data_IF_306042358738
#
_entry.id   IF_306042358738
#
_cell.length_a   1.000
_cell.length_b   1.000
_cell.length_c   1.000
_cell.angle_alpha   90.00
_cell.angle_beta   90.00
_cell.angle_gamma   90.00
#
_symmetry.space_group_name_H-M   'P 1'
#
loop_
_entity.id
_entity.type
_entity.pdbx_description
1 polymer ?
#
# COMPACT_ATOMS: atom_id res chain seq x y z
N UNK A 1 -23.90 2.60 -13.33
CA UNK A 1 -23.15 0.88 -13.26
C UNK A 1 -22.08 1.42 -13.16
N UNK A 2 -21.90 0.34 -12.17
CA UNK A 2 -20.83 0.02 -11.60
C UNK A 2 -19.72 -0.21 -12.41
N UNK A 3 -18.18 0.61 -12.92
CA UNK A 3 -17.48 0.02 -14.08
C UNK A 3 -16.36 -0.86 -13.40
N UNK A 4 -16.37 -1.40 -12.13
CA UNK A 4 -15.60 -2.34 -11.93
C UNK A 4 -16.08 -3.48 -10.48
N UNK A 5 -15.87 -4.76 -10.60
CA UNK A 5 -16.72 -5.58 -9.95
C UNK A 5 -15.71 -5.84 -9.13
N UNK A 6 -15.53 -6.07 -7.58
CA UNK A 6 -14.63 -5.95 -7.06
C UNK A 6 -14.83 -7.78 -6.58
N UNK A 7 -14.27 -8.48 -7.43
CA UNK A 7 -13.97 -10.08 -7.52
C UNK A 7 -12.38 -10.19 -7.37
N UNK A 8 -11.49 -9.12 -7.71
CA UNK A 8 -10.15 -9.59 -7.26
C UNK A 8 -9.28 -8.76 -6.52
N UNK A 9 -10.10 -7.66 -5.98
CA UNK A 9 -9.48 -6.94 -4.73
C UNK A 9 -8.40 -7.22 -4.11
N UNK A 10 -7.22 -7.03 -4.10
CA UNK A 10 -5.88 -7.47 -3.62
C UNK A 10 -5.40 -6.60 -1.94
N UNK A 11 -5.44 -7.27 -1.20
CA UNK A 11 -4.83 -6.64 -0.10
C UNK A 11 -3.09 -6.72 0.23
N UNK A 12 -2.05 -5.85 0.53
CA UNK A 12 -1.07 -6.51 1.73
C UNK A 12 -1.05 -5.39 2.37
N UNK A 13 -0.78 -6.22 3.35
CA UNK A 13 -0.31 -5.41 5.05
C UNK A 13 0.71 -6.25 5.16
N UNK A 14 1.97 -5.04 6.42
CA UNK A 14 2.84 -5.82 6.54
C UNK A 14 3.73 -6.60 6.06
N UNK A 15 3.67 -6.61 5.05
CA UNK A 15 3.90 -7.66 4.21
C UNK A 15 3.45 -9.20 4.01
N UNK A 16 1.92 -9.25 4.27
CA UNK A 16 1.11 -10.34 3.89
C UNK A 16 0.27 -10.25 3.56
N UNK A 17 -0.17 -11.13 2.97
CA UNK A 17 -1.49 -11.08 1.14
C UNK A 17 -2.26 -11.47 2.30
N UNK A 18 -3.39 -10.60 2.41
CA UNK A 18 -4.71 -11.09 3.21
C UNK A 18 -5.65 -11.27 2.09
N UNK A 19 -6.02 -10.96 0.77
CA UNK A 19 -6.82 -11.39 -0.09
C UNK A 19 -7.53 -12.14 -0.04
N UNK A 20 -7.28 -13.52 0.29
CA UNK A 20 -7.65 -14.87 0.13
C UNK A 20 -8.87 -15.19 1.58
N UNK A 21 -8.69 -14.40 2.71
CA UNK A 21 -9.68 -14.49 3.51
C UNK A 21 -10.49 -13.44 3.81
N UNK A 22 -10.73 -12.13 3.01
CA UNK A 22 -10.97 -11.27 2.85
C UNK A 22 -12.56 -11.36 1.76
N UNK A 23 -13.81 -10.33 2.62
CA UNK A 23 -15.08 -10.42 1.36
C UNK A 23 -15.30 -9.14 1.37
N UNK A 24 -15.18 -8.30 1.94
CA UNK A 24 -15.35 -6.52 1.57
C UNK A 24 -14.05 -5.54 2.44
N UNK A 25 -13.62 -4.85 1.42
CA UNK A 25 -12.23 -4.23 1.84
C UNK A 25 -13.13 -2.74 1.23
N UNK A 26 -12.90 -1.80 2.16
CA UNK A 26 -13.45 -0.11 2.46
C UNK A 26 -12.27 0.56 2.87
N UNK A 27 -12.31 1.51 2.07
CA UNK A 27 -11.10 2.92 2.55
C UNK A 27 -11.91 4.15 2.36
N UNK A 28 -11.90 4.70 3.21
CA UNK A 28 -12.19 5.92 3.69
C UNK A 28 -11.40 7.28 3.77
N UNK A 29 -11.48 8.00 2.51
CA UNK A 29 -10.37 9.47 2.52
C UNK A 29 -11.24 10.27 2.92
N UNK A 30 -11.08 11.57 3.36
CA UNK A 30 -12.01 12.58 3.44
C UNK A 30 -10.90 13.78 4.01
N UNK A 31 -11.61 15.06 4.48
CA UNK A 31 -10.87 16.39 4.97
C UNK A 31 -12.02 16.66 5.80
N UNK A 32 -12.00 17.02 7.29
CA UNK A 32 -12.41 17.57 8.08
C UNK A 32 -12.85 19.28 7.49
N UNK A 33 -14.30 19.53 7.66
CA UNK A 33 -14.81 20.61 7.18
C UNK A 33 -14.99 21.53 8.22
N UNK A 34 -14.12 22.71 8.36
CA UNK A 34 -14.27 23.59 9.37
C UNK A 34 -14.78 24.98 9.49
N UNK A 35 -15.77 25.47 10.17
CA UNK A 35 -16.62 26.64 9.66
C UNK A 35 -15.58 27.67 10.18
N UNK A 36 -15.96 28.58 8.80
CA UNK A 36 -15.22 29.98 8.74
C UNK A 36 -15.87 30.83 8.61
N UNK A 37 -18.02 30.52 8.96
CA UNK A 37 -18.18 32.35 8.74
C UNK A 37 -18.13 33.18 9.22
N UNK A 38 -17.99 34.23 8.81
CA UNK A 38 -17.87 35.70 9.04
C UNK A 38 -18.84 36.53 9.47
N UNK A 39 -18.77 37.64 9.93
CA UNK A 39 -20.22 38.28 10.41
C UNK A 39 -20.44 39.30 8.57
N UNK A 40 -21.62 39.60 8.51
CA UNK A 40 -21.83 39.60 7.08
C UNK A 40 -22.24 38.13 5.82
N UNK A 41 -22.09 37.68 6.36
CA UNK A 41 -21.93 36.15 5.45
C UNK A 41 -23.74 35.99 5.83
N UNK A 42 -24.59 35.90 4.70
CA UNK A 42 -25.58 35.11 5.03
C UNK A 42 -26.08 33.67 4.67
N UNK A 43 -25.13 32.89 4.70
CA UNK A 43 -25.38 31.06 4.73
C UNK A 43 -23.84 30.99 5.21
N UNK A 44 -23.45 29.54 5.61
CA UNK A 44 -22.52 28.94 6.30
C UNK A 44 -21.30 28.97 5.65
N UNK A 45 -19.79 29.68 5.83
CA UNK A 45 -18.63 29.04 5.11
C UNK A 45 -17.98 27.71 5.00
N UNK A 46 -17.22 27.03 4.85
CA UNK A 46 -16.29 26.05 5.28
C UNK A 46 -15.29 26.04 4.42
N UNK A 47 -14.35 25.60 5.17
CA UNK A 47 -13.08 25.16 4.91
C UNK A 47 -12.52 23.92 5.08
N UNK A 48 -11.62 23.39 4.37
CA UNK A 48 -10.63 22.20 4.39
C UNK A 48 -9.86 22.35 5.14
N UNK A 49 -10.40 21.05 6.75
CA UNK A 49 -9.06 21.18 7.81
C UNK A 49 -8.33 19.73 7.30
N UNK A 50 -8.05 19.31 8.18
CA UNK A 50 -7.28 17.97 8.37
C UNK A 50 -7.87 16.68 7.54
N UNK A 51 -6.98 16.15 6.95
CA UNK A 51 -7.41 14.92 6.03
C UNK A 51 -7.30 13.72 6.88
N UNK A 52 -8.79 12.94 6.77
CA UNK A 52 -8.44 11.53 8.18
C UNK A 52 -8.26 10.21 6.60
N UNK A 53 -8.12 9.47 7.29
CA UNK A 53 -7.85 8.07 6.26
C UNK A 53 -8.31 7.13 7.29
N UNK A 54 -9.17 5.87 7.18
CA UNK A 54 -9.59 5.25 7.48
C UNK A 54 -9.65 3.74 7.20
N UNK A 55 -9.55 2.86 7.12
CA UNK A 55 -10.13 1.45 6.71
C UNK A 55 -10.72 0.74 7.52
N UNK A 56 -11.67 -0.26 6.66
CA UNK A 56 -12.40 -1.11 7.54
C UNK A 56 -12.57 -2.44 6.31
N UNK A 57 -11.79 -3.35 6.92
CA UNK A 57 -11.90 -4.49 6.50
C UNK A 57 -12.93 -6.13 6.99
N UNK A 58 -13.84 -6.90 6.43
CA UNK A 58 -13.93 -8.03 7.29
C UNK A 58 -13.69 -9.15 5.93
N UNK A 59 -13.58 -10.18 6.49
CA UNK A 59 -13.26 -11.28 6.31
C UNK A 59 -13.80 -12.42 7.00
N UNK A 60 -13.51 -13.93 6.41
CA UNK A 60 -13.39 -15.17 7.30
C UNK A 60 -12.45 -15.65 7.90
N UNK A 61 -12.88 -15.68 9.16
CA UNK A 61 -11.76 -16.68 10.42
C UNK A 61 -11.34 -17.92 9.94
N UNK A 62 -9.87 -17.74 9.85
CA UNK A 62 -9.04 -18.95 9.23
C UNK A 62 -8.25 -19.29 10.64
N UNK A 63 -7.75 -20.47 10.76
CA UNK A 63 -6.58 -20.53 11.99
C UNK A 63 -5.94 -21.87 10.85
N UNK A 64 -4.97 -21.09 10.40
CA UNK A 64 -4.33 -22.44 9.44
C UNK A 64 -3.70 -23.58 10.35
N UNK A 65 -3.68 -24.73 9.86
CA UNK A 65 -2.70 -25.90 9.90
C UNK A 65 -1.83 -25.99 9.79
N UNK A 66 -0.88 -25.09 9.14
CA UNK A 66 0.36 -24.80 9.24
C UNK A 66 1.20 -23.25 8.31
N UNK A 67 2.21 -22.37 8.51
CA UNK A 67 2.86 -21.24 8.22
C UNK A 67 2.18 -20.24 8.14
N UNK A 68 1.98 -19.67 9.50
CA UNK A 68 1.87 -18.01 9.45
C UNK A 68 1.50 -17.12 9.15
N UNK A 69 0.59 -17.16 8.03
CA UNK A 69 -0.39 -16.31 7.12
C UNK A 69 -1.67 -16.82 7.37
N UNK A 70 -2.06 -16.67 8.10
CA UNK A 70 -3.35 -17.18 8.95
C UNK A 70 -3.88 -15.61 9.35
N UNK A 71 -5.20 -15.39 9.04
CA UNK A 71 -5.48 -13.84 9.10
C UNK A 71 -5.94 -13.47 10.51
N UNK A 72 -6.22 -14.68 11.44
CA UNK A 72 -5.81 -14.61 12.87
C UNK A 72 -4.60 -14.17 13.73
N UNK A 73 -3.74 -14.81 12.75
CA UNK A 73 -2.29 -15.04 13.36
C UNK A 73 -1.41 -13.59 12.98
N UNK A 74 -1.89 -13.09 11.88
CA UNK A 74 -1.13 -11.56 11.38
C UNK A 74 -2.21 -10.54 12.06
N UNK A 75 -3.32 -10.87 11.98
CA UNK A 75 -4.15 -9.91 12.20
C UNK A 75 -4.32 -9.59 13.87
N UNK A 76 -4.50 -10.56 14.23
CA UNK A 76 -4.04 -9.74 16.33
C UNK A 76 -3.07 -9.51 16.85
N UNK A 77 -1.61 -9.84 16.24
CA UNK A 77 -0.66 -9.17 16.99
C UNK A 77 -0.60 -7.84 16.06
N UNK A 78 -1.14 -7.27 15.05
CA UNK A 78 -1.10 -6.00 14.60
C UNK A 78 -1.73 -5.02 15.02
N UNK A 79 -2.68 -5.30 15.69
CA UNK A 79 -3.48 -4.33 16.49
C UNK A 79 -2.54 -3.00 17.73
N UNK A 80 -2.40 -2.23 17.34
CA UNK A 80 -1.75 -1.09 18.16
C UNK A 80 -0.41 -0.76 17.38
N UNK A 81 -0.22 -2.00 16.52
CA UNK A 81 0.95 -1.74 15.54
C UNK A 81 1.30 -0.57 15.15
N UNK A 82 1.83 0.63 15.07
CA UNK A 82 2.30 1.58 14.30
C UNK A 82 2.91 1.75 13.02
N UNK A 83 2.81 2.60 11.75
CA UNK A 83 3.52 2.43 10.85
C UNK A 83 3.62 1.16 9.82
N UNK A 84 2.64 0.11 9.66
CA UNK A 84 2.87 -0.70 8.77
C UNK A 84 1.86 -0.14 7.66
N UNK A 85 2.92 -0.82 6.19
CA UNK A 85 2.71 -0.26 4.87
C UNK A 85 1.18 -1.39 4.80
N UNK A 86 0.03 -0.39 4.05
CA UNK A 86 -1.13 -1.45 3.64
C UNK A 86 -1.13 -0.72 1.76
N UNK A 87 -1.37 -1.48 1.21
CA UNK A 87 -1.40 -1.29 -0.22
C UNK A 87 -2.69 -1.90 -0.65
N UNK A 88 -3.70 -1.66 -1.37
CA UNK A 88 -4.81 -1.74 -1.82
C UNK A 88 -4.55 -1.57 -3.47
N UNK A 89 -4.54 -2.84 -4.52
CA UNK A 89 -5.12 -2.66 -5.86
C UNK A 89 -6.82 -3.64 -6.09
N UNK A 90 -7.30 -2.43 -7.22
CA UNK A 90 -8.23 -3.90 -7.15
C UNK A 90 -8.42 -5.10 -8.13
N UNK A 91 -7.47 -4.76 -8.68
CA UNK A 91 -7.02 -6.45 -9.76
C UNK A 91 -5.36 -6.82 -9.39
N UNK A 92 -4.76 -5.84 -9.08
CA UNK A 92 -3.40 -6.41 -8.44
C UNK A 92 -2.13 -6.67 -9.65
N UNK A 93 -2.75 -5.96 -10.58
CA UNK A 93 -2.10 -6.08 -11.88
C UNK A 93 -0.65 -5.00 -11.81
N UNK A 94 0.37 -5.11 -12.29
CA UNK A 94 1.19 -4.57 -12.79
C UNK A 94 1.18 -3.11 -13.90
N UNK A 95 1.16 -2.02 -13.31
CA UNK A 95 0.41 -0.95 -13.85
C UNK A 95 -0.36 -0.19 -13.98
N UNK A 96 -1.61 -0.69 -12.40
CA UNK A 96 -2.93 -0.39 -12.35
C UNK A 96 -2.74 0.22 -11.01
N UNK A 97 -3.99 1.40 -11.03
CA UNK A 97 -3.65 2.00 -10.19
C UNK A 97 -3.53 1.19 -8.35
N UNK A 98 -2.95 1.53 -7.76
CA UNK A 98 -2.62 1.08 -5.92
C UNK A 98 -2.73 2.38 -5.20
N UNK A 99 -3.74 1.90 -4.47
CA UNK A 99 -3.54 3.19 -3.00
C UNK A 99 -2.99 3.00 -1.74
N UNK A 100 -1.80 3.50 -1.75
CA UNK A 100 -0.73 2.80 -0.56
C UNK A 100 -0.85 4.10 0.66
N UNK A 101 -0.40 3.51 2.10
CA UNK A 101 -0.55 4.43 2.92
C UNK A 101 0.16 3.60 4.28
N UNK A 102 0.61 4.33 5.45
CA UNK A 102 1.22 3.91 6.36
C UNK A 102 -0.39 3.86 7.10
N UNK A 103 -0.27 2.55 8.20
CA UNK A 103 -1.61 2.40 8.79
C UNK A 103 -1.18 2.10 10.03
N UNK A 104 -2.44 2.29 11.19
CA UNK A 104 -2.49 1.74 12.21
C UNK A 104 -3.72 0.90 12.31
N UNK A 105 -3.23 -0.40 12.81
CA UNK A 105 -4.76 -1.48 13.14
C UNK A 105 -5.13 -0.91 14.49
N UNK A 106 -6.54 -0.59 14.63
CA UNK A 106 -6.94 0.02 15.65
C UNK A 106 -7.64 -1.09 16.32
N UNK A 107 -8.14 -1.98 16.14
CA UNK A 107 -9.36 -2.82 16.69
C UNK A 107 -9.56 -4.25 15.52
N UNK A 108 -9.53 -5.48 16.05
CA UNK A 108 -9.65 -6.88 15.32
C UNK A 108 -10.73 -7.18 16.40
N UNK A 109 -11.71 -7.87 15.45
CA UNK A 109 -12.64 -8.32 16.17
C UNK A 109 -13.81 -9.81 15.60
N UNK A 110 -13.07 -10.53 16.37
CA UNK A 110 -13.47 -12.00 15.86
C UNK A 110 -14.37 -12.27 16.35
N UNK A 111 -15.64 -12.96 15.50
CA UNK A 111 -16.62 -13.37 16.12
C UNK A 111 -18.10 -13.63 15.03
N UNK A 112 -18.89 -15.02 15.92
CA UNK A 112 -20.33 -14.74 14.80
C UNK A 112 -21.42 -15.32 15.81
N UNK A 113 -22.48 -15.75 15.58
CA UNK A 113 -23.83 -16.19 16.38
C UNK A 113 -23.64 -17.70 15.36
N UNK A 114 -24.56 -18.47 16.77
CA UNK A 114 -24.77 -19.84 16.65
C UNK A 114 -24.77 -20.08 14.73
N UNK A 115 -24.43 -21.31 14.77
CA UNK A 115 -25.19 -21.50 13.29
C UNK A 115 -24.58 -20.50 11.91
N UNK A 116 -23.60 -19.67 12.01
CA UNK A 116 -23.14 -18.32 11.31
C UNK A 116 -21.57 -18.61 11.27
N UNK A 117 -20.88 -18.86 9.45
CA UNK A 117 -19.54 -19.05 9.68
C UNK A 117 -18.68 -17.52 10.64
N UNK A 118 -17.60 -18.53 11.06
CA UNK A 118 -16.69 -17.44 11.98
C UNK A 118 -15.92 -16.22 10.89
N UNK A 119 -16.40 -15.08 11.55
CA UNK A 119 -16.02 -14.11 10.64
C UNK A 119 -14.89 -12.97 11.60
N UNK A 120 -14.13 -12.05 11.14
CA UNK A 120 -13.63 -11.08 11.68
C UNK A 120 -14.10 -9.56 11.07
N UNK A 121 -14.05 -8.86 11.81
CA UNK A 121 -13.20 -7.50 11.04
C UNK A 121 -12.37 -6.26 11.94
N UNK A 122 -11.68 -6.14 10.78
CA UNK A 122 -10.42 -5.35 11.40
C UNK A 122 -10.36 -3.52 11.04
N UNK A 123 -10.62 -2.80 11.59
CA UNK A 123 -10.21 -1.70 11.57
C UNK A 123 -9.61 -0.41 12.18
N UNK A 124 -9.02 0.51 11.12
CA UNK A 124 -7.83 1.21 11.87
C UNK A 124 -7.87 2.36 10.67
N UNK A 125 -6.68 3.40 11.26
CA UNK A 125 -6.60 4.79 10.42
C UNK A 125 -4.99 4.64 9.83
N UNK A 126 -5.11 5.46 9.06
CA UNK A 126 -3.80 6.10 8.73
C UNK A 126 -2.64 6.89 9.27
N UNK A 127 -1.63 6.62 9.22
CA UNK A 127 -0.42 7.09 10.49
C UNK A 127 -0.50 8.57 10.31
N UNK A 128 0.23 8.88 11.71
CA UNK A 128 0.33 10.33 11.80
C UNK A 128 1.50 10.48 10.94
N UNK A 129 0.87 12.20 9.98
CA UNK A 129 2.14 12.63 9.21
C UNK A 129 2.49 12.36 7.71
N UNK A 130 1.68 10.90 7.43
CA UNK A 130 1.78 10.71 5.92
C UNK A 130 0.52 11.07 5.07
N UNK A 131 0.25 11.10 3.56
CA UNK A 131 -1.14 11.44 3.54
C UNK A 131 -1.12 9.78 2.67
N UNK A 132 -2.72 9.57 2.17
CA UNK A 132 -3.11 8.23 1.32
C UNK A 132 -2.29 8.80 -0.05
N UNK A 133 -1.45 7.57 -0.78
CA UNK A 133 -1.07 8.26 -1.81
C UNK A 133 -1.76 6.94 -3.38
N UNK A 134 -2.10 7.68 -3.95
CA UNK A 134 -2.61 6.93 -4.87
C UNK A 134 -1.40 6.91 -5.74
N UNK A 135 -1.07 5.83 -6.88
CA UNK A 135 0.26 5.48 -7.33
C UNK A 135 -0.58 4.46 -8.30
N UNK A 136 0.83 4.04 -8.84
CA UNK A 136 1.06 2.61 -9.81
C UNK A 136 1.75 1.50 -8.63
N UNK A 137 1.27 0.31 -9.09
CA UNK A 137 1.99 -1.07 -8.71
C UNK A 137 3.03 -1.47 -10.17
N UNK A 138 3.97 -0.86 -9.46
CA UNK A 138 5.41 -1.36 -10.20
C UNK A 138 5.88 -3.01 -10.45
N UNK A 139 5.37 -3.65 -9.70
CA UNK A 139 5.92 -4.95 -9.56
C UNK A 139 4.89 -5.20 -8.38
N UNK A 140 4.49 -6.93 -8.57
CA UNK A 140 3.81 -7.85 -8.04
C UNK A 140 3.74 -9.39 -8.18
N UNK A 141 4.91 -9.89 -7.45
CA UNK A 141 4.99 -11.44 -8.11
C UNK A 141 6.54 -12.02 -7.41
N UNK A 142 6.71 -13.45 -7.14
CA UNK A 142 7.88 -14.11 -6.84
C UNK A 142 8.76 -13.68 -7.83
N UNK A 143 9.74 -13.79 -6.76
CA UNK A 143 11.57 -13.17 -7.45
C UNK A 143 12.45 -14.14 -7.14
N UNK A 144 13.17 -14.82 -8.01
CA UNK A 144 13.86 -16.04 -7.37
C UNK A 144 15.41 -15.65 -8.24
N UNK A 145 15.87 -14.72 -8.56
CA UNK A 145 17.47 -14.24 -9.23
C UNK A 145 16.96 -12.68 -9.13
N UNK A 146 18.18 -12.11 -9.52
CA UNK A 146 18.33 -10.90 -9.49
C UNK A 146 17.45 -10.27 -11.00
N UNK A 147 17.28 -9.06 -10.87
CA UNK A 147 16.27 -8.80 -11.89
C UNK A 147 15.84 -7.32 -12.30
N UNK A 148 15.09 -6.68 -12.98
CA UNK A 148 14.32 -5.48 -12.97
C UNK A 148 12.73 -5.66 -13.74
N UNK A 149 11.73 -5.02 -13.03
CA UNK A 149 10.56 -4.90 -13.63
C UNK A 149 10.12 -4.49 -15.21
N UNK A 150 9.00 -3.98 -15.46
CA UNK A 150 8.45 -3.97 -16.32
C UNK A 150 8.54 -2.40 -16.14
N UNK A 151 8.88 -1.25 -17.19
CA UNK A 151 9.25 -0.05 -16.67
C UNK A 151 7.69 1.05 -17.13
N UNK A 152 6.96 1.56 -16.41
CA UNK A 152 5.97 2.43 -16.70
C UNK A 152 6.38 3.60 -17.03
N UNK A 153 5.48 4.46 -17.46
CA UNK A 153 5.11 6.11 -17.40
C UNK A 153 4.13 6.56 -16.47
N UNK A 154 5.15 7.02 -15.18
CA UNK A 154 4.22 7.34 -14.19
C UNK A 154 4.37 9.31 -14.03
N UNK A 155 5.37 9.60 -15.12
CA UNK A 155 5.66 10.77 -14.73
C UNK A 155 6.96 11.37 -13.94
N UNK A 156 7.35 12.58 -14.66
CA UNK A 156 7.72 13.14 -13.57
C UNK A 156 7.77 13.80 -12.46
N UNK A 157 8.56 13.97 -11.46
CA UNK A 157 8.26 14.67 -10.21
C UNK A 157 8.84 15.77 -10.08
N UNK A 158 8.02 17.05 -9.81
CA UNK A 158 8.51 18.28 -9.95
C UNK A 158 8.89 19.06 -8.81
N UNK A 159 9.54 20.04 -8.72
CA UNK A 159 10.37 20.97 -7.16
C UNK A 159 8.89 20.61 -6.41
N UNK A 160 7.98 20.53 -6.34
CA UNK A 160 6.87 20.93 -5.41
C UNK A 160 6.27 19.82 -5.26
N UNK A 161 6.37 18.28 -5.62
CA UNK A 161 6.14 17.07 -5.52
C UNK A 161 7.29 16.46 -4.88
N UNK A 162 6.52 15.21 -3.95
CA UNK A 162 7.68 13.98 -3.78
C UNK A 162 7.08 12.49 -4.20
N UNK A 163 8.44 12.30 -4.65
CA UNK A 163 7.78 10.74 -5.33
C UNK A 163 7.66 9.74 -3.63
N UNK A 164 6.68 9.12 -3.59
CA UNK A 164 6.65 8.37 -2.46
C UNK A 164 7.00 6.43 -3.21
N UNK A 165 7.32 5.50 -2.53
CA UNK A 165 7.88 4.33 -2.74
C UNK A 165 7.62 3.48 -1.23
N UNK A 166 7.13 2.62 -1.70
CA UNK A 166 6.60 1.46 -0.73
C UNK A 166 6.68 0.48 -1.17
N UNK A 167 7.57 -0.84 -0.50
CA UNK A 167 8.33 -2.21 -0.40
C UNK A 167 7.13 -2.50 0.52
N UNK A 168 6.68 -4.20 0.32
CA UNK A 168 6.39 -4.96 0.94
C UNK A 168 6.86 -6.46 0.55
N UNK A 169 7.36 -7.56 1.14
CA UNK A 169 8.31 -8.47 0.63
C UNK A 169 8.06 -9.47 1.71
N UNK A 170 7.97 -10.45 1.11
CA UNK A 170 8.11 -11.97 1.77
C UNK A 170 9.55 -13.01 1.38
N UNK A 171 10.04 -13.84 2.30
CA UNK A 171 10.86 -14.72 1.71
C UNK A 171 12.26 -13.93 2.27
N UNK A 172 13.44 -14.93 2.84
CA UNK A 172 14.14 -14.51 3.35
C UNK A 172 16.03 -14.24 2.28
N UNK A 173 15.06 -14.72 1.59
CA UNK A 173 15.96 -14.59 -0.08
C UNK A 173 15.92 -13.18 -0.86
N UNK A 174 15.52 -12.11 -1.03
CA UNK A 174 15.24 -10.87 -0.83
C UNK A 174 16.62 -10.48 -0.12
N UNK A 175 17.62 -10.50 -1.42
CA UNK A 175 18.98 -9.29 -0.91
C UNK A 175 18.72 -8.15 -1.14
N UNK A 176 18.36 -7.09 -2.13
CA UNK A 176 17.78 -5.84 -2.18
C UNK A 176 16.95 -5.55 -3.14
N UNK A 177 16.20 -4.36 -2.90
CA UNK A 177 15.07 -3.96 -3.44
C UNK A 177 15.38 -2.21 -3.78
N UNK A 178 14.81 -1.52 -5.01
CA UNK A 178 15.26 -0.38 -5.41
C UNK A 178 14.09 0.11 -6.45
N UNK A 179 13.88 1.41 -6.50
CA UNK A 179 13.37 2.01 -7.29
C UNK A 179 14.30 3.41 -8.14
N UNK A 180 13.94 2.91 -9.48
CA UNK A 180 14.79 3.41 -10.60
C UNK A 180 13.88 4.48 -11.71
N UNK A 181 14.54 5.26 -12.08
CA UNK A 181 13.72 6.35 -13.47
C UNK A 181 15.00 6.51 -14.25
N UNK A 182 14.11 6.36 -15.70
CA UNK A 182 14.77 6.70 -16.67
C UNK A 182 13.93 7.68 -17.56
N UNK A 183 14.62 8.60 -18.64
CA UNK A 183 13.68 9.34 -19.49
C UNK A 183 13.16 8.54 -20.61
N UNK A 184 13.37 7.66 -20.55
CA UNK A 184 12.80 6.81 -21.85
C UNK A 184 12.68 5.22 -21.62
N UNK A 185 11.27 4.32 -21.93
CA UNK A 185 11.23 3.02 -21.50
C UNK A 185 12.22 2.43 -22.06
N UNK A 186 13.16 2.26 -22.37
CA UNK A 186 14.41 1.59 -23.02
C UNK A 186 15.35 1.80 -21.67
N UNK A 187 14.84 2.29 -20.69
CA UNK A 187 16.08 2.26 -19.45
C UNK A 187 17.76 2.24 -19.74
N UNK A 188 17.71 3.00 -20.80
CA UNK A 188 19.42 2.73 -21.40
C UNK A 188 20.55 3.47 -20.38
N UNK A 189 20.23 4.45 -19.49
CA UNK A 189 20.94 5.15 -18.39
C UNK A 189 19.98 4.89 -17.36
N UNK A 190 19.92 3.95 -16.64
CA UNK A 190 18.64 4.42 -15.19
C UNK A 190 19.73 5.30 -14.13
N UNK A 191 19.08 5.61 -13.59
CA UNK A 191 19.21 6.07 -12.20
C UNK A 191 18.66 5.42 -10.91
N UNK A 192 19.24 5.27 -10.03
CA UNK A 192 18.54 4.45 -8.43
C UNK A 192 18.45 5.95 -7.67
N UNK A 193 16.88 5.81 -7.48
CA UNK A 193 16.11 7.18 -6.93
C UNK A 193 15.76 6.51 -5.04
N UNK A 194 15.55 4.93 -5.58
CA UNK A 194 15.24 4.58 -3.88
C UNK A 194 15.91 3.57 -3.51
N UNK A 195 16.73 2.61 -2.78
CA UNK A 195 17.19 2.08 -1.79
C UNK A 195 15.93 1.48 -0.35
N UNK A 196 15.53 0.28 -0.71
CA UNK A 196 14.60 -0.08 0.29
C UNK A 196 15.49 -0.76 1.81
N UNK A 197 15.31 -0.55 2.27
CA UNK A 197 15.98 -1.02 3.77
C UNK A 197 15.09 -2.49 3.85
N UNK A 198 15.98 -4.01 4.33
CA UNK A 198 15.17 -4.86 4.03
C UNK A 198 15.33 -5.15 5.69
N UNK A 199 14.45 -5.81 6.34
CA UNK A 199 14.82 -6.69 7.55
C UNK A 199 13.82 -7.42 7.83
N UNK A 200 14.72 -9.03 8.28
CA UNK A 200 14.35 -10.43 8.13
C UNK A 200 13.63 -10.81 6.97
N UNK A 201 12.90 -11.80 7.19
CA UNK A 201 12.30 -12.79 6.47
C UNK A 201 10.84 -12.07 5.76
N UNK A 202 10.79 -10.96 6.16
CA UNK A 202 9.10 -10.69 5.47
C UNK A 202 9.35 -9.47 6.39
N UNK A 203 8.92 -8.54 5.63
CA UNK A 203 8.57 -6.64 6.09
C UNK A 203 8.11 -5.42 4.84
N UNK A 204 8.50 -4.60 5.48
CA UNK A 204 7.66 -3.62 4.71
C UNK A 204 9.01 -2.51 4.78
N UNK A 205 9.25 -1.67 3.63
CA UNK A 205 9.25 0.22 3.73
C UNK A 205 8.90 0.67 2.89
N UNK A 206 9.06 1.91 3.56
CA UNK A 206 8.67 3.45 2.90
C UNK A 206 9.68 4.69 2.81
N UNK A 207 9.57 5.09 1.28
CA UNK A 207 10.77 5.68 1.04
C UNK A 207 9.84 6.88 0.50
N UNK A 208 10.77 8.08 0.71
CA UNK A 208 9.78 9.65 0.40
C UNK A 208 10.97 10.50 -0.34
N UNK A 209 10.72 10.38 -1.61
CA UNK A 209 12.58 11.57 -2.40
C UNK A 209 11.46 12.45 -2.98
N UNK A 210 12.22 13.78 -2.29
CA UNK A 210 12.04 15.03 -2.92
C UNK A 210 12.21 15.25 -4.53
N UNK A 211 11.45 15.95 -5.32
CA UNK A 211 11.88 16.20 -6.80
C UNK A 211 12.86 17.54 -6.74
N UNK A 212 13.27 17.98 -7.79
CA UNK A 212 12.58 17.72 -9.07
C UNK A 212 13.52 16.51 -9.68
N UNK A 213 12.81 15.77 -10.15
CA UNK A 213 12.96 14.24 -10.85
C UNK A 213 12.71 14.40 -12.58
N UNK A 214 13.64 14.70 -13.61
CA UNK A 214 12.70 15.29 -14.97
C UNK A 214 12.15 13.76 -15.75
N UNK A 215 13.06 12.42 -15.09
CA UNK A 215 12.45 11.08 -15.58
C UNK A 215 11.40 11.34 -15.37
N UNK A 216 10.64 10.06 -16.46
CA UNK A 216 9.07 9.97 -16.29
C UNK A 216 8.90 8.44 -16.32
N UNK A 217 10.04 7.57 -16.90
CA UNK A 217 9.57 6.09 -16.72
C UNK A 217 10.22 5.80 -14.95
N UNK A 218 9.93 4.74 -14.80
CA UNK A 218 9.69 3.84 -13.81
C UNK A 218 9.87 2.15 -13.51
N UNK A 219 10.79 1.64 -12.94
CA UNK A 219 10.76 0.20 -12.10
C UNK A 219 11.13 0.14 -11.59
N UNK A 220 10.58 -1.14 -10.91
CA UNK A 220 11.50 -1.42 -9.70
C UNK A 220 12.64 -2.41 -10.12
N UNK A 221 13.74 -2.80 -8.82
CA UNK A 221 14.76 -3.85 -9.46
C UNK A 221 14.99 -3.98 -8.02
N UNK A 222 15.93 -5.13 -8.17
CA UNK A 222 16.46 -6.62 -6.53
C UNK A 222 17.20 -7.32 -7.64
N UNK A 223 17.59 -7.77 -5.87
CA UNK A 223 18.58 -8.80 -6.24
C UNK A 223 17.98 -10.08 -5.11
N UNK A 224 17.89 -11.11 -5.74
CA UNK A 224 17.96 -12.36 -5.12
C UNK A 224 18.52 -13.61 -5.26
N UNK A 225 18.06 -14.26 -4.16
CA UNK A 225 19.40 -15.74 -3.58
C UNK A 225 18.26 -16.99 -3.67
N UNK A 226 17.08 -16.96 -3.80
CA UNK A 226 16.15 -17.64 -3.74
C UNK A 226 14.91 -17.40 -3.88
N UNK A 227 13.36 -17.66 -3.95
CA UNK A 227 12.24 -17.00 -4.03
C UNK A 227 11.65 -15.88 -2.95
N UNK A 228 11.26 -15.20 -2.95
CA UNK A 228 10.38 -14.15 -2.73
C UNK A 228 9.63 -13.40 -3.02
N UNK A 229 8.31 -13.04 -2.68
CA UNK A 229 7.68 -12.14 -3.32
C UNK A 229 7.62 -10.56 -3.06
N UNK A 230 7.40 -10.18 -3.89
CA UNK A 230 7.71 -8.62 -3.60
C UNK A 230 6.61 -7.81 -4.48
N UNK A 231 6.15 -6.93 -3.25
CA UNK A 231 4.67 -5.70 -3.84
C UNK A 231 5.79 -4.80 -3.90
N UNK A 232 5.64 -4.03 -5.17
CA UNK A 232 6.69 -2.52 -5.38
C UNK A 232 5.36 -1.52 -5.52
N UNK A 233 4.87 -0.59 -4.94
CA UNK A 233 4.27 0.86 -5.36
C UNK A 233 5.02 2.39 -5.39
N UNK A 234 4.40 2.77 -6.23
CA UNK A 234 5.04 4.12 -6.31
C UNK A 234 4.08 5.34 -6.54
N UNK A 235 4.33 6.70 -6.23
CA UNK A 235 3.56 7.63 -6.63
C UNK A 235 3.79 8.62 -6.03
N UNK A 236 3.45 9.74 -7.05
CA UNK A 236 3.67 11.15 -7.03
C UNK A 236 2.61 12.17 -6.75
N UNK A 237 2.91 13.04 -5.38
CA UNK A 237 2.10 13.62 -4.97
C UNK A 237 2.97 15.42 -4.60
#
# INVERSE_FOLDING_TARGET
MASQVLTNCVLWLAGYKLSGAMNALGLDYGAELQDATVFGDTGRRRRGGLKTQAFHHEGYWDVGTGAGDAADEVLFPLVGAADKVMTISPNGVEGEPAYTLRSVAAEYSPGAQVGQMFKFTVRGEGAPGDPLVEGTLLKNAAVSVDGNGTAFDVGAVSATQKLYAALQFTGAALGTAYVQSAPTSGFVSPTQRVLFALGGSRGTDWQVVAGPITDAWWRAGWTASGSAEIVVTIAIL
#
